data_IF_109989541826
#
_entry.id   IF_109989541826
#
_cell.length_a   1.000
_cell.length_b   1.000
_cell.length_c   1.000
_cell.angle_alpha   90.00
_cell.angle_beta   90.00
_cell.angle_gamma   90.00
#
_symmetry.space_group_name_H-M   'P 1'
#
loop_
_entity.id
_entity.type
_entity.pdbx_description
1 polymer ?
#
# COMPACT_ATOMS: atom_id res chain seq x y z
N UNK A 1 -17.40 -0.43 0.88
CA UNK A 1 -17.75 -0.78 2.21
C UNK A 1 -16.49 -2.17 1.73
N UNK A 2 -15.38 -2.20 1.77
CA UNK A 2 -14.28 -3.27 2.21
C UNK A 2 -15.16 -4.53 2.51
N UNK A 3 -15.57 -5.73 1.50
CA UNK A 3 -16.32 -6.94 2.47
C UNK A 3 -15.02 -7.77 2.90
N UNK A 4 -15.86 -8.01 4.00
CA UNK A 4 -15.04 -8.87 5.04
C UNK A 4 -14.06 -10.32 4.92
N UNK A 5 -13.67 -10.47 3.48
CA UNK A 5 -12.74 -11.10 2.57
C UNK A 5 -11.38 -10.46 2.09
N UNK A 6 -11.77 -9.61 1.87
CA UNK A 6 -10.71 -8.55 0.89
C UNK A 6 -9.13 -8.92 1.37
N UNK A 7 -8.03 -9.64 1.00
CA UNK A 7 -7.02 -9.75 1.25
C UNK A 7 -6.27 -8.61 1.52
N UNK A 8 -5.38 -7.82 2.39
CA UNK A 8 -4.90 -6.94 2.39
C UNK A 8 -3.35 -7.17 2.21
N UNK A 9 -2.71 -6.71 1.58
CA UNK A 9 -1.35 -6.67 1.16
C UNK A 9 -0.13 -5.76 1.78
N UNK A 10 1.10 -5.79 1.36
CA UNK A 10 2.32 -4.27 1.64
C UNK A 10 2.64 -4.34 0.46
N UNK A 11 3.32 -2.88 0.13
CA UNK A 11 3.91 -3.03 -1.21
C UNK A 11 5.11 -1.45 -0.60
N UNK A 12 6.18 -2.38 0.24
CA UNK A 12 7.29 -1.84 0.07
C UNK A 12 7.52 -1.09 1.68
N UNK A 13 8.07 -0.24 2.48
CA UNK A 13 8.29 -0.30 4.15
C UNK A 13 7.16 0.16 4.65
N UNK A 14 6.28 -0.86 4.51
CA UNK A 14 5.27 -0.27 5.65
C UNK A 14 5.05 -1.00 7.26
N UNK A 15 4.68 0.77 8.00
CA UNK A 15 4.81 0.57 9.49
C UNK A 15 4.29 -0.41 10.11
N UNK A 16 4.85 -1.16 11.05
CA UNK A 16 4.20 -2.51 12.29
C UNK A 16 2.90 -2.39 12.69
N UNK A 17 2.47 -0.75 12.81
CA UNK A 17 1.52 -0.32 13.81
C UNK A 17 0.22 0.01 12.78
N UNK A 18 0.68 0.08 11.10
CA UNK A 18 -0.42 0.01 10.04
C UNK A 18 -1.04 -1.83 9.98
N UNK A 19 0.10 -2.29 10.40
CA UNK A 19 -0.40 -3.70 9.97
C UNK A 19 -1.24 -4.23 10.71
N UNK A 20 -1.09 -3.82 12.18
CA UNK A 20 -1.91 -4.13 13.34
C UNK A 20 -3.34 -3.62 13.14
N UNK A 21 -3.52 -2.80 12.38
CA UNK A 21 -4.75 -1.45 12.62
C UNK A 21 -5.46 -2.97 11.49
N UNK A 22 -5.09 -3.09 10.20
CA UNK A 22 -5.27 -3.48 9.34
C UNK A 22 -5.47 -5.65 9.04
N UNK A 23 -4.66 -5.92 9.88
CA UNK A 23 -4.61 -7.21 9.86
C UNK A 23 -3.23 -7.82 10.66
N UNK A 24 -3.41 -9.01 11.55
CA UNK A 24 -2.35 -9.31 12.00
C UNK A 24 -0.65 -9.88 11.45
N UNK A 25 -1.05 -9.86 10.39
CA UNK A 25 -0.35 -9.81 9.22
C UNK A 25 -0.30 -9.33 7.59
N UNK A 26 0.10 -8.82 6.95
CA UNK A 26 0.00 -8.22 5.94
C UNK A 26 0.98 -9.06 4.69
N UNK A 27 0.93 -9.85 3.93
CA UNK A 27 1.76 -10.80 3.10
C UNK A 27 2.29 -9.56 1.63
N UNK A 28 3.41 -9.47 1.81
CA UNK A 28 4.12 -8.81 0.44
C UNK A 28 3.64 -8.74 -0.53
N UNK A 29 3.32 -7.50 -1.59
CA UNK A 29 3.45 -7.99 -3.04
C UNK A 29 4.72 -8.26 -3.95
N UNK A 30 5.86 -6.95 -3.05
CA UNK A 30 6.87 -6.69 -3.06
C UNK A 30 8.02 -7.55 -2.67
N UNK A 31 8.51 -8.25 -3.25
CA UNK A 31 10.19 -9.63 -2.59
C UNK A 31 10.95 -9.24 -2.87
N UNK A 32 12.64 -9.37 -2.69
CA UNK A 32 13.91 -8.92 -2.81
C UNK A 32 13.70 -8.96 -4.35
N UNK A 33 13.42 -10.16 -5.12
CA UNK A 33 13.53 -10.61 -6.89
C UNK A 33 12.62 -10.46 -7.56
N UNK A 34 10.68 -10.35 -6.74
CA UNK A 34 9.70 -10.70 -7.31
C UNK A 34 8.71 -10.33 -6.87
N UNK A 35 7.61 -9.59 -7.42
CA UNK A 35 6.29 -9.32 -7.07
C UNK A 35 5.33 -10.42 -7.22
N UNK A 36 5.11 -10.83 -6.24
CA UNK A 36 4.07 -11.65 -5.94
C UNK A 36 2.67 -11.35 -6.07
N UNK A 37 1.71 -11.05 -7.16
CA UNK A 37 0.31 -10.43 -7.10
C UNK A 37 -0.48 -12.07 -7.39
N UNK A 38 -1.56 -11.72 -6.01
CA UNK A 38 -2.36 -12.50 -5.47
C UNK A 38 -3.41 -12.81 -7.01
N UNK A 39 -3.62 -13.86 -7.62
CA UNK A 39 -4.57 -14.08 -8.61
C UNK A 39 -6.28 -13.66 -7.81
N UNK A 40 -6.57 -12.89 -7.07
CA UNK A 40 -7.92 -12.55 -6.73
C UNK A 40 -8.54 -11.68 -7.32
N UNK A 41 -9.53 -11.29 -7.92
CA UNK A 41 -9.91 -10.36 -8.54
C UNK A 41 -9.90 -9.28 -7.74
N UNK A 42 -10.09 -9.26 -6.74
CA UNK A 42 -10.19 -7.79 -5.83
C UNK A 42 -9.53 -7.61 -4.72
N UNK A 43 -8.02 -7.11 -4.39
CA UNK A 43 -7.28 -7.27 -3.30
C UNK A 43 -7.06 -5.48 -2.54
N UNK A 44 -6.68 -5.68 -1.67
CA UNK A 44 -6.09 -4.27 -1.04
C UNK A 44 -4.87 -4.42 -1.00
N UNK A 45 -3.76 -2.93 -1.18
CA UNK A 45 -2.82 -3.07 -0.68
C UNK A 45 -2.29 -1.76 -0.58
N UNK A 46 -1.44 -1.98 0.91
CA UNK A 46 -0.63 -0.65 1.48
C UNK A 46 0.20 -0.25 1.04
N UNK A 47 0.86 0.71 0.22
CA UNK A 47 1.58 1.07 -0.42
C UNK A 47 2.41 2.60 -0.02
N UNK A 48 3.88 2.08 0.33
CA UNK A 48 4.49 3.06 0.96
C UNK A 48 4.21 4.64 -0.35
N UNK A 49 4.45 5.53 0.54
CA UNK A 49 4.53 6.98 -1.03
C UNK A 49 5.72 7.17 -1.85
N UNK A 50 6.46 6.82 -1.07
CA UNK A 50 7.89 6.40 -1.95
C UNK A 50 7.96 5.40 -2.58
N UNK A 51 6.84 4.20 -2.93
CA UNK A 51 7.05 3.18 -3.59
C UNK A 51 5.96 3.65 -4.53
N UNK A 52 4.70 4.45 -4.41
CA UNK A 52 3.69 4.35 -4.95
C UNK A 52 3.58 4.77 -6.47
N UNK A 53 5.10 5.60 -7.04
CA UNK A 53 5.45 5.36 -8.04
C UNK A 53 5.75 4.51 -9.21
N UNK A 54 6.70 3.15 -8.00
CA UNK A 54 6.95 1.77 -8.96
C UNK A 54 5.35 0.96 -8.84
N UNK A 55 4.58 1.04 -7.80
CA UNK A 55 3.89 0.49 -8.02
C UNK A 55 2.51 0.42 -8.79
N UNK A 56 2.31 2.37 -8.85
CA UNK A 56 1.55 2.47 -10.34
C UNK A 56 1.90 1.77 -11.87
N UNK A 57 3.49 1.99 -11.62
CA UNK A 57 4.12 1.55 -12.88
C UNK A 57 3.91 0.03 -13.32
N UNK A 58 4.11 -0.75 -12.31
CA UNK A 58 3.78 -2.28 -11.89
C UNK A 58 2.36 -2.53 -12.05
N UNK A 59 1.44 -2.41 -11.43
CA UNK A 59 -0.09 -2.45 -11.82
C UNK A 59 -0.72 -1.65 -12.80
N UNK A 60 -0.55 -0.30 -13.09
CA UNK A 60 -1.16 0.23 -13.76
C UNK A 60 -1.44 -0.40 -15.60
N UNK A 61 -0.45 -1.43 -16.34
CA UNK A 61 -0.93 -1.55 -17.03
C UNK A 61 -2.13 -3.27 -17.37
N UNK A 62 -2.21 -3.87 -16.37
CA UNK A 62 -2.94 -4.65 -16.08
C UNK A 62 -4.22 -5.03 -14.74
N UNK A 63 -4.08 -3.79 -13.90
CA UNK A 63 -5.26 -3.74 -12.60
C UNK A 63 -5.14 -2.41 -12.68
N UNK A 64 -6.45 -2.06 -12.20
CA UNK A 64 -7.43 -0.70 -11.77
C UNK A 64 -6.71 -0.73 -10.31
N UNK A 65 -6.58 0.83 -9.80
CA UNK A 65 -6.70 1.06 -8.64
C UNK A 65 -7.13 2.37 -8.24
N UNK A 66 -8.08 1.98 -6.93
CA UNK A 66 -8.82 2.98 -6.27
C UNK A 66 -8.13 3.88 -5.11
N UNK A 67 -7.57 4.74 -4.63
CA UNK A 67 -7.45 5.53 -3.59
C UNK A 67 -8.57 5.43 -2.36
N UNK A 68 -8.59 4.29 -1.48
CA UNK A 68 -9.58 4.40 -0.52
C UNK A 68 -9.01 5.50 0.78
N UNK A 69 -7.72 5.66 1.24
CA UNK A 69 -7.25 6.63 2.27
C UNK A 69 -5.86 6.02 1.69
N UNK A 70 -5.47 7.70 2.83
CA UNK A 70 -4.06 8.13 3.17
C UNK A 70 -3.58 7.67 4.17
N UNK A 71 -2.78 7.54 5.00
CA UNK A 71 -2.62 7.44 6.29
C UNK A 71 -0.77 7.78 6.29
N UNK A 72 -0.66 8.70 6.92
CA UNK A 72 0.44 9.72 7.23
C UNK A 72 0.34 9.08 8.84
N UNK A 73 1.42 8.47 9.04
CA UNK A 73 2.00 8.40 10.68
C UNK A 73 2.82 9.80 10.94
N UNK A 74 3.04 10.71 10.74
CA UNK A 74 3.93 11.57 10.88
C UNK A 74 2.97 13.05 10.41
N UNK A 75 2.24 12.85 11.36
CA UNK A 75 1.24 14.61 11.47
C UNK A 75 1.82 15.61 12.08
N UNK A 76 3.15 15.61 12.63
CA UNK A 76 4.04 16.52 12.67
C UNK A 76 5.03 17.00 11.80
N UNK A 77 5.50 16.48 11.03
CA UNK A 77 6.17 17.04 9.61
C UNK A 77 5.59 18.08 9.32
N UNK A 78 6.20 19.33 9.26
CA UNK A 78 5.97 20.74 8.97
C UNK A 78 6.23 19.91 7.49
N UNK A 79 5.03 21.19 6.70
CA UNK A 79 5.02 21.20 5.13
C UNK A 79 5.93 22.05 5.06
N UNK A 80 7.19 21.47 4.29
CA UNK A 80 8.50 22.04 3.99
C UNK A 80 9.61 21.56 4.53
N UNK A 81 10.25 21.23 5.88
CA UNK A 81 11.03 20.70 6.35
C UNK A 81 11.70 19.54 5.71
N UNK A 82 12.78 19.30 5.38
CA UNK A 82 14.01 18.56 4.60
C UNK A 82 13.43 17.15 5.38
N UNK A 83 13.01 16.95 6.38
CA UNK A 83 12.77 15.80 7.34
C UNK A 83 11.54 15.33 7.06
N UNK A 84 10.91 15.39 5.71
CA UNK A 84 9.48 15.04 5.24
C UNK A 84 10.27 13.29 5.06
N UNK A 85 10.30 12.47 5.60
CA UNK A 85 10.42 11.42 5.64
C UNK A 85 9.33 10.23 5.24
N UNK A 86 8.78 10.51 4.07
CA UNK A 86 7.97 9.99 3.06
C UNK A 86 7.71 8.42 3.38
N UNK A 87 8.71 8.21 4.18
CA UNK A 87 8.67 6.66 4.58
C UNK A 87 7.55 6.26 5.52
N UNK A 88 7.13 7.12 6.35
CA UNK A 88 5.66 6.93 7.19
C UNK A 88 4.33 7.22 6.40
N UNK A 89 4.39 7.84 5.20
CA UNK A 89 3.34 7.71 5.08
C UNK A 89 2.49 6.70 3.64
N UNK A 90 1.60 5.86 4.27
CA UNK A 90 1.09 5.04 2.95
C UNK A 90 -0.27 5.60 2.71
N UNK A 91 -0.24 4.66 1.40
CA UNK A 91 -1.92 5.08 1.13
C UNK A 91 -1.84 3.03 0.37
N UNK A 92 -3.47 3.53 0.93
CA UNK A 92 -4.24 2.41 0.54
C UNK A 92 -5.08 2.08 -0.42
N UNK A 93 -4.71 1.07 -1.57
CA UNK A 93 -5.41 1.10 -2.38
C UNK A 93 -6.12 -0.05 -2.68
N UNK A 94 -7.39 0.19 -3.33
CA UNK A 94 -8.82 -1.26 -3.81
C UNK A 94 -7.81 -1.81 -5.34
N UNK A 95 -7.03 -3.03 -5.07
CA UNK A 95 -6.52 -3.42 -6.51
C UNK A 95 -7.81 -4.15 -7.31
N UNK A 96 -8.00 -4.03 -8.81
CA UNK A 96 -8.78 -4.57 -8.97
C UNK A 96 -8.69 -5.16 -10.42
N UNK A 97 -8.63 -6.30 -11.19
CA UNK A 97 -8.08 -7.08 -12.64
C UNK A 97 -8.84 -6.41 -13.40
N UNK A 98 -8.82 -5.80 -14.21
CA UNK A 98 -9.25 -4.96 -15.59
C UNK A 98 -10.07 -5.89 -16.32
#
# INVERSE_FOLDING_TARGET
MLDKGTTLYSFGEISPEMIWDFGSSLADLKTENNIKIPNNETFGVLVAQVDENEFKRIFGPEYMYELIGTFDLNPYANPGSKAHKGRLANNLYIVKKQ
#
